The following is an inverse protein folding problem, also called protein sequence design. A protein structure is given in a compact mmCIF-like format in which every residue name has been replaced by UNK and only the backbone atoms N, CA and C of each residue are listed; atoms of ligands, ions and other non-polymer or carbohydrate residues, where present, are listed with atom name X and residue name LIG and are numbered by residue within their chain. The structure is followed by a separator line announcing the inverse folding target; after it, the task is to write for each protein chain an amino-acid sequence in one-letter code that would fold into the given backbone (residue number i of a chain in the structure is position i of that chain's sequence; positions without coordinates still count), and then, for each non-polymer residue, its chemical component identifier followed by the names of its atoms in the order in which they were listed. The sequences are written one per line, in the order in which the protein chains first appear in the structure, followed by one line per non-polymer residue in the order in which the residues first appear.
data_IF_368614852694
#
_entry.id   IF_368614852694
#
_cell.length_a   1.000
_cell.length_b   1.000
_cell.length_c   1.000
_cell.angle_alpha   90.00
_cell.angle_beta   90.00
_cell.angle_gamma   90.00
#
_symmetry.space_group_name_H-M   'P 1'
#
loop_
_entity.id
_entity.type
_entity.pdbx_description
1 polymer ?
#
# COMPACT_ATOMS: atom_id res chain seq x y z
N UNK A 1 4.34 17.18 -5.23
CA UNK A 1 2.69 17.93 -4.49
C UNK A 1 1.93 17.00 -3.66
N UNK A 2 2.18 16.31 -3.09
CA UNK A 2 1.52 14.87 -2.54
C UNK A 2 0.28 15.28 -2.06
N UNK A 3 0.08 16.40 -1.27
CA UNK A 3 -1.39 16.81 -0.78
C UNK A 3 -2.50 16.68 -1.92
N UNK A 4 -1.87 17.19 -3.15
CA UNK A 4 -2.93 17.32 -4.35
C UNK A 4 -3.09 16.21 -5.12
N UNK A 5 -2.51 14.80 -4.98
CA UNK A 5 -2.80 13.75 -5.55
C UNK A 5 -3.42 12.91 -4.46
N UNK A 6 -3.76 13.43 -3.34
CA UNK A 6 -5.12 12.46 -2.67
C UNK A 6 -6.08 12.99 -2.86
N UNK A 7 -6.40 13.80 -3.98
CA UNK A 7 -8.05 14.38 -3.99
C UNK A 7 -8.69 13.28 -4.91
N UNK A 8 -9.97 12.68 -4.23
CA UNK A 8 -10.58 11.73 -4.49
C UNK A 8 -10.22 10.11 -3.81
N UNK A 9 -9.39 10.31 -2.65
CA UNK A 9 -8.91 9.29 -2.13
C UNK A 9 -9.92 10.17 -0.99
N UNK A 10 -8.76 11.04 0.27
CA UNK A 10 -9.13 11.65 1.42
C UNK A 10 -9.59 12.94 0.89
N UNK A 11 -10.77 13.18 1.72
CA UNK A 11 -11.14 14.83 2.01
C UNK A 11 -10.78 15.63 2.61
N UNK A 12 -10.53 17.09 2.29
CA UNK A 12 -9.64 17.91 3.04
C UNK A 12 -10.25 18.45 4.22
N UNK A 13 -11.57 17.50 4.61
CA UNK A 13 -12.33 17.84 5.33
C UNK A 13 -12.28 17.09 6.30
N UNK A 14 -11.05 15.93 6.22
CA UNK A 14 -10.85 14.85 7.35
C UNK A 14 -9.82 15.45 8.22
N UNK A 15 -10.80 14.84 9.45
CA UNK A 15 -10.07 15.93 11.16
C UNK A 15 -8.93 15.10 11.70
N UNK A 16 -8.68 13.96 11.12
CA UNK A 16 -7.31 13.27 11.48
C UNK A 16 -6.44 13.53 11.34
N UNK A 17 -6.33 14.80 11.37
CA UNK A 17 -4.67 15.63 11.37
C UNK A 17 -4.24 15.40 9.75
N UNK A 18 -2.58 14.87 9.99
CA UNK A 18 -1.71 13.97 9.28
C UNK A 18 -2.23 12.61 8.30
N UNK A 19 -3.73 12.38 8.56
CA UNK A 19 -4.63 10.94 8.50
C UNK A 19 -4.20 10.81 6.61
N UNK A 20 -3.51 12.32 5.91
CA UNK A 20 -3.96 11.97 4.14
C UNK A 20 -2.54 11.65 4.00
N UNK A 21 -1.34 11.93 5.07
CA UNK A 21 0.00 11.12 4.49
C UNK A 21 0.13 9.95 3.67
N UNK A 22 -0.23 8.67 5.03
CA UNK A 22 0.08 7.99 4.79
C UNK A 22 -0.83 7.46 3.30
N UNK A 23 -2.16 7.67 2.75
CA UNK A 23 -2.63 7.96 1.63
C UNK A 23 -1.54 8.53 0.36
N UNK A 24 -1.37 9.50 0.23
CA UNK A 24 -0.66 10.39 -0.25
C UNK A 24 0.69 9.80 -0.98
N UNK A 25 1.52 9.45 0.08
CA UNK A 25 2.68 8.39 0.07
C UNK A 25 2.75 7.24 -0.52
N UNK A 26 1.48 6.44 -0.73
CA UNK A 26 1.62 5.18 -1.46
C UNK A 26 0.90 5.37 -2.68
N UNK A 27 0.37 6.47 -2.83
CA UNK A 27 0.19 7.05 -4.49
C UNK A 27 0.82 7.55 -5.03
N UNK A 28 2.04 8.39 -4.81
CA UNK A 28 3.55 8.63 -4.80
C UNK A 28 4.14 7.47 -5.49
N UNK A 29 4.90 6.78 -4.13
CA UNK A 29 5.03 5.52 -4.77
C UNK A 29 4.75 4.64 -6.08
N UNK A 30 3.29 4.95 -6.14
CA UNK A 30 2.92 3.80 -7.31
C UNK A 30 2.95 4.50 -8.79
N UNK A 31 2.85 6.18 -8.65
CA UNK A 31 3.23 6.87 -9.65
C UNK A 31 4.61 6.94 -9.79
N UNK A 32 5.38 6.94 -9.17
CA UNK A 32 6.81 6.60 -9.35
C UNK A 32 7.32 5.08 -9.79
N UNK A 33 6.44 4.08 -9.98
CA UNK A 33 6.19 2.66 -10.31
C UNK A 33 6.77 2.11 -9.48
N UNK A 34 6.42 2.39 -8.34
CA UNK A 34 6.73 1.23 -7.12
C UNK A 34 5.05 0.79 -6.52
N UNK A 35 5.30 -0.75 -7.03
CA UNK A 35 3.79 -1.15 -7.21
C UNK A 35 3.69 -1.89 -5.97
N UNK A 36 4.74 -2.44 -5.22
CA UNK A 36 4.62 -2.95 -4.22
C UNK A 36 4.91 -2.35 -2.53
N UNK A 37 4.14 -2.00 -1.93
CA UNK A 37 4.47 -1.27 -1.24
C UNK A 37 4.09 -2.19 0.56
N UNK A 38 4.79 -1.78 1.97
CA UNK A 38 4.66 -2.40 3.29
C UNK A 38 4.41 -1.31 3.55
N UNK A 39 3.26 -1.26 4.37
CA UNK A 39 3.15 0.55 5.07
C UNK A 39 3.47 -0.81 7.02
N UNK A 40 4.74 -0.02 7.54
CA UNK A 40 4.84 -0.11 8.81
C UNK A 40 4.30 0.79 9.46
N UNK A 41 3.37 0.58 10.74
CA UNK A 41 2.85 1.25 11.30
C UNK A 41 2.30 1.06 13.00
N UNK A 42 2.46 1.92 13.80
CA UNK A 42 2.03 1.68 15.12
C UNK A 42 0.74 1.05 15.60
N UNK A 43 0.61 0.41 16.22
CA UNK A 43 -0.82 -0.23 16.77
C UNK A 43 -1.90 0.81 16.87
N UNK A 44 -2.94 1.01 17.04
CA UNK A 44 -3.77 2.07 17.08
C UNK A 44 -3.59 3.61 16.46
N UNK A 45 -2.80 3.89 15.87
CA UNK A 45 -2.78 4.84 15.57
C UNK A 45 -3.79 5.21 14.36
N UNK A 46 -4.93 6.16 14.97
CA UNK A 46 -6.17 6.28 14.13
C UNK A 46 -6.11 6.96 13.06
N UNK A 47 -4.90 7.95 12.22
CA UNK A 47 -4.61 8.55 11.24
C UNK A 47 -4.30 7.33 10.31
N UNK A 48 -3.78 6.26 10.31
CA UNK A 48 -2.99 5.29 9.95
C UNK A 48 -4.00 4.03 9.16
N UNK A 49 -4.94 3.57 10.58
CA UNK A 49 -6.05 2.75 10.85
C UNK A 49 -6.86 2.88 9.99
N UNK A 50 -7.16 4.04 10.39
CA UNK A 50 -8.21 4.69 9.85
C UNK A 50 -8.85 5.20 8.22
N UNK A 51 -7.98 6.18 8.21
CA UNK A 51 -7.71 7.00 6.75
C UNK A 51 -7.01 5.94 6.12
N UNK A 52 -5.58 6.30 6.09
CA UNK A 52 -4.99 5.91 5.48
C UNK A 52 -4.80 3.52 4.85
N UNK A 53 -4.67 3.32 5.72
CA UNK A 53 -5.05 1.73 5.53
C UNK A 53 -6.57 1.59 5.03
N UNK A 54 -7.84 1.98 5.76
CA UNK A 54 -9.04 2.09 4.96
C UNK A 54 -9.38 2.37 3.83
N UNK A 55 -8.18 3.61 3.22
CA UNK A 55 -7.81 4.00 1.48
C UNK A 55 -7.48 2.62 0.41
N UNK A 56 -6.54 1.69 1.35
CA UNK A 56 -5.84 0.57 0.49
C UNK A 56 -6.32 0.04 -0.36
N UNK A 57 -8.29 -0.43 -0.61
CA UNK A 57 -8.66 -1.16 -1.11
C UNK A 57 -9.11 -0.22 -2.93
N UNK A 58 -9.68 1.26 -1.96
CA UNK A 58 -9.63 1.97 -3.19
C UNK A 58 -8.88 2.48 -4.25
N UNK A 59 -7.60 2.69 -3.39
CA UNK A 59 -5.90 2.87 -4.10
C UNK A 59 -5.72 1.26 -5.36
N UNK A 60 -5.96 -0.11 -4.61
CA UNK A 60 -5.90 -0.92 -5.56
C UNK A 60 -7.08 -0.91 -6.55
N UNK A 61 -8.20 -0.37 -6.42
CA UNK A 61 -9.41 -0.77 -7.37
C UNK A 61 -8.64 0.35 -8.61
N UNK A 62 -8.10 1.66 -8.03
CA UNK A 62 -7.59 2.72 -9.29
C UNK A 62 -6.69 2.63 -9.91
N UNK A 63 -5.40 1.55 -9.44
CA UNK A 63 -4.04 1.08 -9.77
C UNK A 63 -4.26 -0.56 -9.65
N UNK A 64 -4.68 -1.52 -10.64
CA UNK A 64 -4.40 -2.85 -11.05
C UNK A 64 -3.35 -3.27 -11.01
N UNK A 65 -2.42 -3.56 -10.14
CA UNK A 65 -0.98 -4.15 -9.93
C UNK A 65 -0.50 -3.73 -8.67
N UNK A 66 -1.07 -2.57 -8.02
CA UNK A 66 -0.32 -2.33 -6.34
C UNK A 66 -0.96 -3.70 -5.67
N UNK A 67 0.19 -3.92 -4.80
CA UNK A 67 0.61 -4.60 -4.17
C UNK A 67 0.64 -4.09 -2.79
N UNK A 68 -0.28 -4.00 -2.18
CA UNK A 68 -0.23 -2.75 -0.77
C UNK A 68 -0.29 -4.03 0.30
N UNK A 69 0.30 -4.10 1.58
CA UNK A 69 -0.09 -4.56 3.03
C UNK A 69 0.83 -3.53 3.84
N UNK A 70 -0.47 -3.67 5.28
CA UNK A 70 -0.46 -2.79 6.34
C UNK A 70 0.08 -3.63 7.59
N UNK A 71 1.31 -3.51 8.22
CA UNK A 71 1.48 -4.29 9.03
C UNK A 71 1.60 -3.26 10.41
N UNK A 72 0.61 -4.01 11.26
CA UNK A 72 0.97 -3.36 12.43
C UNK A 72 1.99 -3.56 13.50
N UNK A 73 2.88 -2.55 14.19
CA UNK A 73 3.82 -2.95 15.36
C UNK A 73 3.10 -2.81 16.37
N UNK A 74 2.69 -4.21 17.25
CA UNK A 74 2.32 -3.86 18.43
C UNK A 74 3.22 -5.33 19.38
N UNK A 75 3.54 -4.95 20.39
CA UNK A 75 4.27 -5.14 21.28
C UNK A 75 3.25 -6.85 21.77
N UNK A 76 1.88 -6.57 21.76
CA UNK A 76 1.09 -8.10 21.86
C UNK A 76 1.52 -8.99 20.81
N UNK A 77 1.68 -8.64 19.62
CA UNK A 77 1.50 -9.22 18.49
C UNK A 77 2.53 -10.23 18.36
N UNK A 78 2.83 -11.71 17.78
CA UNK A 78 3.56 -12.28 18.08
C UNK A 78 4.44 -12.06 16.91
N UNK A 79 6.02 -11.97 16.66
CA UNK A 79 7.03 -11.67 15.66
C UNK A 79 6.53 -12.84 14.33
N UNK A 80 6.34 -13.58 14.49
CA UNK A 80 5.36 -14.80 13.24
C UNK A 80 4.61 -13.88 12.52
N UNK A 81 3.18 -12.91 13.12
CA UNK A 81 2.35 -12.67 12.26
C UNK A 81 2.82 -11.64 11.49
N UNK A 82 3.87 -10.93 11.98
CA UNK A 82 4.51 -9.81 11.12
C UNK A 82 5.07 -10.70 9.74
N UNK A 83 6.62 -11.57 10.27
CA UNK A 83 6.97 -12.02 9.03
C UNK A 83 5.89 -12.97 7.87
N UNK A 84 5.05 -13.89 8.60
CA UNK A 84 3.67 -14.46 7.64
C UNK A 84 3.38 -13.50 6.20
N UNK A 85 2.92 -12.14 6.79
CA UNK A 85 2.12 -10.93 5.99
C UNK A 85 3.55 -10.54 5.24
N UNK A 86 4.95 -10.21 5.37
CA UNK A 86 6.15 -10.10 4.99
C UNK A 86 6.31 -11.02 3.43
N UNK A 87 6.33 -11.94 3.74
CA UNK A 87 6.38 -13.03 3.45
C UNK A 87 5.15 -13.64 2.29
N UNK A 88 4.33 -13.57 2.50
CA UNK A 88 2.92 -13.53 1.56
C UNK A 88 2.77 -11.92 0.85
N UNK A 89 3.36 -10.73 1.34
CA UNK A 89 3.80 -10.11 0.09
C UNK A 89 4.21 -10.26 -0.68
N UNK A 90 5.62 -10.76 -0.42
CA UNK A 90 6.50 -11.18 -1.30
C UNK A 90 6.46 -12.28 -2.11
N UNK A 91 5.90 -13.32 -1.84
CA UNK A 91 5.43 -14.06 -2.82
C UNK A 91 4.43 -13.71 -3.96
N UNK A 92 3.40 -12.53 -3.95
CA UNK A 92 2.88 -11.71 -4.85
C UNK A 92 3.35 -11.16 -5.53
N UNK A 93 4.19 -10.58 -5.10
CA UNK A 93 5.62 -10.18 -5.66
C UNK A 93 6.10 -10.34 -6.51
N UNK A 94 6.89 -11.71 -6.34
CA UNK A 94 6.98 -12.40 -7.52
C UNK A 94 6.24 -13.18 -8.23
N UNK A 95 4.97 -13.34 -8.20
CA UNK A 95 3.79 -14.12 -8.99
C UNK A 95 4.06 -12.79 -10.13
N UNK A 96 3.75 -11.62 -9.53
CA UNK A 96 3.31 -10.41 -10.27
C UNK A 96 4.41 -10.15 -11.36
N UNK A 97 5.72 -10.36 -10.91
CA UNK A 97 6.89 -9.91 -11.44
C UNK A 97 7.36 -11.24 -12.73
N UNK A 98 6.46 -12.15 -12.22
CA UNK A 98 6.99 -13.85 -13.51
C UNK A 98 5.69 -13.08 -14.49
N UNK A 99 4.36 -12.84 -13.93
CA UNK A 99 3.62 -12.28 -15.11
C UNK A 99 3.93 -11.39 -15.96
N UNK A 100 4.95 -10.36 -15.03
CA UNK A 100 5.23 -8.78 -16.06
C UNK A 100 6.41 -9.58 -16.96
N UNK A 101 7.13 -10.70 -16.87
CA UNK A 101 8.30 -11.06 -17.66
C UNK A 101 7.79 -11.89 -18.70
N UNK A 102 6.94 -12.79 -18.67
CA UNK A 102 6.25 -13.52 -19.47
C UNK A 102 5.34 -12.67 -20.52
N UNK A 103 4.80 -11.74 -19.96
CA UNK A 103 4.02 -10.70 -21.12
C UNK A 103 4.62 -10.01 -22.06
N UNK A 104 6.09 -9.89 -21.70
CA UNK A 104 7.17 -8.90 -22.04
C UNK A 104 7.71 -10.38 -23.36
N UNK A 105 7.95 -11.20 -22.63
CA UNK A 105 8.48 -11.98 -23.96
C UNK A 105 7.63 -12.08 -25.24
N UNK A 106 6.24 -12.77 -24.69
CA UNK A 106 5.34 -12.49 -25.87
C UNK A 106 5.10 -11.45 -27.16
N UNK A 107 5.31 -10.38 -25.90
CA UNK A 107 5.37 -9.18 -26.97
C UNK A 107 6.53 -8.81 -28.27
N UNK A 108 7.25 -9.05 -28.06
CA UNK A 108 8.87 -9.49 -28.57
C UNK A 108 9.03 -10.43 -29.91
N UNK A 109 7.80 -11.69 -29.77
CA UNK A 109 7.98 -12.23 -30.57
C UNK A 109 6.96 -12.18 -31.83
#
# INVERSE_FOLDING_TARGET
DTKKGIRGYVNGGNKMGEGWLLTGEMLELINSGVMNIICTQPFGCLPNHIAGKGMIRRIREDNPGANIVALDYDPGATKINQENRIKLMLSIAEENREKSDENRSVKVS
#
